data_IF_418888245313
#
_entry.id   IF_418888245313
#
_cell.length_a   1.000
_cell.length_b   1.000
_cell.length_c   1.000
_cell.angle_alpha   90.00
_cell.angle_beta   90.00
_cell.angle_gamma   90.00
#
_symmetry.space_group_name_H-M   'P 1'
#
loop_
_entity.id
_entity.type
_entity.pdbx_description
1 polymer ?
#
# COMPACT_ATOMS: atom_id res chain seq x y z
N UNK A 1 3.92 -9.35 28.38
CA UNK A 1 4.28 -9.80 26.47
C UNK A 1 3.06 -11.42 26.59
N UNK A 2 2.56 -10.86 25.54
CA UNK A 2 2.30 -12.63 25.02
C UNK A 2 3.58 -13.48 25.15
N UNK A 3 3.46 -14.95 25.39
CA UNK A 3 4.61 -15.63 25.15
C UNK A 3 4.72 -16.20 23.71
N UNK A 4 4.07 -15.81 22.59
CA UNK A 4 3.59 -16.66 21.16
C UNK A 4 4.95 -15.90 20.47
N UNK A 5 5.56 -16.84 19.70
CA UNK A 5 6.64 -16.81 18.65
C UNK A 5 6.44 -16.63 17.51
N UNK A 6 6.70 -15.52 16.86
CA UNK A 6 6.13 -15.28 15.10
C UNK A 6 7.56 -16.14 14.64
N UNK A 7 6.68 -17.11 13.13
CA UNK A 7 6.85 -17.76 12.57
C UNK A 7 6.94 -19.12 13.26
N UNK A 8 6.79 -19.78 14.51
CA UNK A 8 6.81 -20.78 14.87
C UNK A 8 4.95 -20.78 15.32
N UNK A 9 4.37 -19.56 16.32
CA UNK A 9 3.07 -19.81 16.58
C UNK A 9 2.07 -19.22 15.57
N UNK A 10 3.01 -18.16 15.00
CA UNK A 10 1.41 -16.80 14.12
C UNK A 10 2.49 -16.68 12.88
N UNK A 11 2.50 -16.12 11.56
CA UNK A 11 2.78 -15.80 10.63
C UNK A 11 1.84 -15.01 10.08
N UNK A 12 2.33 -14.49 8.37
CA UNK A 12 0.91 -14.33 7.81
C UNK A 12 1.08 -14.76 5.53
N UNK A 13 0.45 -14.67 4.95
CA UNK A 13 0.37 -14.81 4.08
C UNK A 13 0.48 -13.82 2.79
N UNK A 14 0.92 -13.67 1.60
CA UNK A 14 0.59 -12.70 0.74
C UNK A 14 -0.89 -13.19 0.26
N UNK A 15 -1.90 -12.11 -0.06
CA UNK A 15 -3.54 -12.15 -0.14
C UNK A 15 -3.54 -13.20 -1.49
N UNK A 16 -4.12 -14.10 -1.90
CA UNK A 16 -4.35 -14.89 -3.39
C UNK A 16 -4.28 -14.51 -4.36
N UNK A 17 -3.68 -14.83 -5.98
CA UNK A 17 -3.94 -13.92 -6.98
C UNK A 17 -5.63 -14.21 -7.54
N UNK A 18 -5.94 -13.24 -7.91
CA UNK A 18 -7.63 -13.26 -8.37
C UNK A 18 -7.45 -14.48 -9.32
N UNK A 19 -6.36 -14.08 -10.64
CA UNK A 19 -6.12 -15.23 -11.64
C UNK A 19 -4.68 -14.61 -12.07
N UNK A 20 -4.62 -15.65 -13.04
CA UNK A 20 -3.14 -15.33 -13.68
C UNK A 20 -2.63 -13.95 -14.50
N UNK A 21 -3.41 -13.22 -14.70
CA UNK A 21 -3.48 -11.89 -15.38
C UNK A 21 -2.39 -11.11 -13.81
N UNK A 22 -2.92 -11.42 -13.07
CA UNK A 22 -2.82 -10.69 -11.85
C UNK A 22 -1.91 -10.86 -11.11
N UNK A 23 -1.35 -12.42 -11.49
CA UNK A 23 -0.35 -13.18 -10.23
C UNK A 23 0.62 -12.01 -9.39
N UNK A 24 1.34 -12.54 -8.63
CA UNK A 24 2.10 -11.66 -7.30
C UNK A 24 1.49 -10.24 -7.58
N UNK A 25 0.66 -10.03 -7.75
CA UNK A 25 0.04 -8.41 -7.53
C UNK A 25 -0.61 -8.46 -6.10
N UNK A 26 0.08 -6.95 -5.75
CA UNK A 26 0.12 -6.21 -4.61
C UNK A 26 -0.48 -5.19 -4.12
N UNK A 27 -1.71 -4.91 -3.39
CA UNK A 27 -2.08 -3.04 -2.91
C UNK A 27 -1.10 -2.88 -2.13
N UNK A 28 -0.45 -1.71 -1.53
CA UNK A 28 0.60 -1.33 -1.24
C UNK A 28 0.33 -0.39 -0.95
N UNK A 29 0.99 0.46 0.39
CA UNK A 29 0.85 1.65 0.84
C UNK A 29 2.00 2.50 1.21
N UNK A 30 2.39 3.58 0.94
CA UNK A 30 3.71 4.08 1.42
C UNK A 30 3.83 5.21 2.12
N UNK A 31 4.97 5.31 3.13
CA UNK A 31 5.03 7.00 3.49
C UNK A 31 5.92 8.03 2.40
N UNK A 32 5.90 8.62 2.59
CA UNK A 32 7.02 10.08 1.66
C UNK A 32 7.18 11.07 2.35
N UNK A 33 8.30 11.05 1.87
CA UNK A 33 8.72 13.17 2.02
C UNK A 33 8.23 13.89 1.06
N UNK A 34 7.31 15.02 1.78
CA UNK A 34 7.16 16.20 1.55
C UNK A 34 7.63 17.58 2.02
N UNK A 35 8.32 18.34 0.89
CA UNK A 35 8.85 19.75 0.83
C UNK A 35 7.57 20.58 1.14
N UNK A 36 7.45 21.31 2.28
CA UNK A 36 6.52 22.55 1.99
C UNK A 36 7.27 24.03 1.81
N UNK A 37 8.18 24.40 1.90
CA UNK A 37 9.43 25.28 1.42
C UNK A 37 10.57 25.08 0.38
N UNK A 38 10.45 24.99 -0.57
CA UNK A 38 11.52 24.95 -1.82
C UNK A 38 12.96 25.59 -1.13
N UNK A 39 14.15 24.71 -0.66
CA UNK A 39 15.18 25.83 -0.30
C UNK A 39 16.25 24.37 -0.34
N UNK A 40 17.54 25.17 -1.01
CA UNK A 40 18.82 24.30 -1.37
C UNK A 40 18.56 23.64 -0.16
N UNK A 41 18.79 23.45 1.42
CA UNK A 41 18.92 22.61 2.18
C UNK A 41 18.27 21.23 2.21
N UNK A 42 16.83 21.35 2.48
CA UNK A 42 15.71 20.55 2.21
C UNK A 42 15.46 19.69 1.18
N UNK A 43 16.22 20.11 -0.35
CA UNK A 43 16.35 19.22 -1.29
C UNK A 43 17.25 18.47 -0.83
N UNK A 44 18.63 19.11 -0.37
CA UNK A 44 19.73 17.81 0.37
C UNK A 44 19.15 16.94 1.48
N UNK A 45 18.60 17.40 2.44
CA UNK A 45 17.88 16.43 3.13
C UNK A 45 16.96 15.45 2.55
N UNK A 46 16.36 15.83 1.80
CA UNK A 46 15.63 14.79 0.92
C UNK A 46 15.95 13.94 0.14
N UNK A 47 17.01 14.10 -0.34
CA UNK A 47 17.84 13.78 -1.47
C UNK A 47 18.49 12.53 -0.65
N UNK A 48 19.29 12.94 0.60
CA UNK A 48 19.74 12.16 1.63
C UNK A 48 18.77 10.68 1.73
N UNK A 49 17.66 10.88 2.52
CA UNK A 49 16.59 10.33 3.26
C UNK A 49 16.21 9.29 2.19
N UNK A 50 16.35 9.65 0.65
CA UNK A 50 15.81 8.75 -0.20
C UNK A 50 16.69 7.20 -0.80
N UNK A 51 17.87 7.55 0.02
CA UNK A 51 19.30 6.64 0.01
C UNK A 51 19.07 5.56 0.41
N UNK A 52 19.67 4.29 0.09
CA UNK A 52 19.80 3.13 0.71
C UNK A 52 19.81 3.33 1.85
N UNK A 53 21.13 4.09 2.09
CA UNK A 53 21.71 3.88 3.81
C UNK A 53 21.03 4.83 4.52
N UNK A 54 20.16 5.32 4.42
CA UNK A 54 19.46 6.35 5.52
C UNK A 54 17.83 5.49 5.10
N UNK A 55 17.63 4.86 4.49
CA UNK A 55 16.28 3.66 4.73
C UNK A 55 16.98 2.30 5.89
N UNK A 56 17.96 1.57 5.73
CA UNK A 56 18.47 1.32 6.59
C UNK A 56 18.84 1.22 7.25
N UNK A 57 18.94 2.35 8.57
CA UNK A 57 18.80 3.20 9.66
C UNK A 57 17.73 2.57 9.99
N UNK A 58 16.28 2.40 9.55
CA UNK A 58 14.99 2.49 9.96
C UNK A 58 14.54 0.90 9.86
N UNK A 59 15.25 0.41 8.67
CA UNK A 59 14.52 -1.28 8.93
C UNK A 59 15.45 -1.77 10.19
N UNK A 60 16.44 -1.35 10.23
CA UNK A 60 17.82 -2.10 10.75
C UNK A 60 16.62 -1.69 12.69
N UNK A 61 15.86 -0.51 12.59
CA UNK A 61 15.28 -0.70 13.92
C UNK A 61 14.03 -1.26 14.17
N UNK A 62 14.02 -2.14 13.19
CA UNK A 62 12.25 -2.35 13.11
C UNK A 62 10.94 -1.51 12.22
N UNK A 63 10.03 -2.06 12.29
CA UNK A 63 8.59 -1.81 12.24
C UNK A 63 8.48 -0.55 10.82
N UNK A 64 9.27 -0.91 9.52
CA UNK A 64 10.05 0.01 8.65
C UNK A 64 9.77 -1.04 7.26
N UNK A 65 9.48 -0.57 5.93
CA UNK A 65 10.10 -1.42 5.22
C UNK A 65 11.01 -0.24 4.19
N UNK A 66 11.85 -1.26 3.53
CA UNK A 66 12.73 -0.27 2.45
C UNK A 66 11.71 -0.63 1.12
N UNK A 67 11.54 0.63 0.77
CA UNK A 67 10.80 0.64 -1.04
C UNK A 67 12.85 0.21 -1.72
N UNK A 68 13.61 0.98 -1.63
CA UNK A 68 15.14 0.44 -2.34
C UNK A 68 15.27 -0.66 -2.01
N UNK A 69 15.40 -1.46 -3.07
CA UNK A 69 16.07 -2.93 -3.20
C UNK A 69 17.47 -3.07 -2.77
N UNK A 70 18.26 -2.01 -2.35
CA UNK A 70 19.73 -2.39 -2.23
C UNK A 70 19.96 -2.29 -0.41
N UNK A 71 18.67 -2.00 0.04
CA UNK A 71 19.04 -2.48 1.47
C UNK A 71 18.85 -3.91 1.64
N UNK A 72 19.58 -4.69 2.56
CA UNK A 72 19.76 -6.34 2.17
C UNK A 72 18.48 -6.51 3.50
N UNK A 73 17.91 -7.65 3.11
CA UNK A 73 17.15 -8.65 4.09
C UNK A 73 17.31 -9.04 5.36
N UNK A 74 18.51 -8.75 5.24
CA UNK A 74 19.40 -9.64 6.68
C UNK A 74 19.69 -8.24 7.79
N UNK A 75 18.87 -6.87 6.85
CA UNK A 75 19.22 -5.91 7.98
C UNK A 75 17.41 -5.84 8.84
N UNK A 76 16.34 -6.45 8.66
CA UNK A 76 15.22 -7.38 9.38
C UNK A 76 15.43 -6.96 10.62
N UNK A 77 15.35 -6.70 11.73
CA UNK A 77 15.21 -7.49 12.95
C UNK A 77 14.67 -8.97 13.31
N UNK A 78 13.17 -9.01 12.68
CA UNK A 78 12.81 -9.72 12.95
C UNK A 78 12.25 -10.61 12.04
N UNK A 79 11.42 -12.46 11.82
CA UNK A 79 11.47 -12.97 10.59
C UNK A 79 10.24 -12.21 9.67
N UNK A 80 9.24 -11.75 10.63
CA UNK A 80 7.81 -10.84 9.82
C UNK A 80 8.43 -9.72 9.37
N UNK A 81 9.05 -9.13 9.38
CA UNK A 81 9.07 -7.97 8.85
C UNK A 81 10.51 -8.60 7.76
N UNK A 82 11.26 -9.43 7.83
CA UNK A 82 11.81 -9.86 6.43
C UNK A 82 11.35 -10.36 5.35
N UNK A 83 10.05 -11.55 6.03
CA UNK A 83 8.70 -11.86 5.16
C UNK A 83 8.38 -10.66 4.35
N UNK A 84 7.55 -9.77 5.08
CA UNK A 84 6.87 -8.47 4.02
C UNK A 84 8.08 -7.91 3.13
N UNK A 85 9.23 -7.51 3.49
CA UNK A 85 10.52 -6.98 2.66
C UNK A 85 10.55 -8.08 1.19
N UNK A 86 11.01 -8.99 1.70
CA UNK A 86 11.01 -10.17 0.62
C UNK A 86 9.75 -10.06 -0.35
N UNK A 87 8.40 -10.46 0.53
CA UNK A 87 7.49 -10.19 -1.05
C UNK A 87 7.43 -8.91 -1.62
N UNK A 88 7.68 -7.45 -0.72
CA UNK A 88 7.53 -6.52 -1.75
C UNK A 88 8.10 -6.13 -2.38
N UNK A 89 10.12 -6.69 -2.46
CA UNK A 89 10.74 -6.75 -3.15
C UNK A 89 10.94 -7.71 -4.63
N UNK A 90 10.21 -8.59 -4.11
CA UNK A 90 9.57 -9.65 -5.19
C UNK A 90 8.77 -9.22 -6.05
N UNK A 91 7.57 -8.14 -5.40
CA UNK A 91 6.00 -8.42 -6.09
C UNK A 91 6.86 -7.46 -8.01
N UNK A 92 5.67 -8.00 -8.76
CA UNK A 92 6.17 -7.40 -10.57
C UNK A 92 4.53 -6.59 -10.17
N UNK A 93 3.57 -6.47 -9.85
CA UNK A 93 2.69 -5.32 -9.60
C UNK A 93 2.26 -4.70 -8.26
N UNK A 94 3.16 -3.66 -8.12
CA UNK A 94 2.66 -2.64 -6.72
C UNK A 94 1.55 -1.73 -7.47
N UNK A 95 0.55 -1.75 -6.26
CA UNK A 95 -0.30 -0.91 -6.64
C UNK A 95 -0.99 0.28 -5.58
N UNK A 96 -1.38 1.16 -5.13
CA UNK A 96 -2.09 2.08 -4.47
C UNK A 96 -3.89 1.77 -4.59
N UNK A 97 -4.49 0.82 -3.81
CA UNK A 97 -5.71 1.07 -3.11
C UNK A 97 -6.49 1.85 -4.82
N UNK A 98 -6.98 1.11 -5.83
CA UNK A 98 -8.70 2.09 -6.23
C UNK A 98 -8.68 3.38 -5.74
N UNK A 99 -9.14 3.52 -5.20
CA UNK A 99 -9.80 4.79 -4.16
C UNK A 99 -8.88 6.00 -3.65
N UNK A 100 -7.31 5.01 -3.47
CA UNK A 100 -6.65 6.55 -3.13
C UNK A 100 -6.68 7.33 -4.68
N UNK A 101 -7.05 6.77 -5.57
CA UNK A 101 -7.08 7.80 -6.93
C UNK A 101 -8.15 8.45 -7.48
N UNK A 102 -9.35 8.31 -6.64
CA UNK A 102 -10.31 8.82 -6.94
C UNK A 102 -10.90 10.07 -6.30
N UNK A 103 -11.66 10.87 -6.57
CA UNK A 103 -12.20 12.12 -6.40
C UNK A 103 -12.75 11.99 -5.26
N UNK A 104 -13.15 12.96 -3.81
CA UNK A 104 -13.71 12.50 -2.89
C UNK A 104 -15.18 12.03 -3.17
N UNK A 105 -15.81 12.57 -3.99
CA UNK A 105 -17.16 11.72 -4.18
C UNK A 105 -17.49 10.34 -4.54
N UNK A 106 -16.56 10.43 -5.61
CA UNK A 106 -16.29 8.61 -5.93
C UNK A 106 -15.68 8.10 -5.33
N UNK A 107 -14.69 8.37 -4.42
CA UNK A 107 -14.16 7.64 -3.19
C UNK A 107 -15.39 7.11 -2.51
N UNK A 108 -15.92 8.07 -1.81
CA UNK A 108 -17.64 7.81 -0.49
C UNK A 108 -18.12 7.37 -1.39
N UNK A 109 -18.92 7.18 -2.48
CA UNK A 109 -20.05 6.67 -3.49
C UNK A 109 -19.30 5.53 -3.70
N UNK A 110 -18.11 4.87 -3.81
CA UNK A 110 -17.13 3.47 -4.43
C UNK A 110 -17.30 2.78 -3.11
N UNK A 111 -17.05 3.16 -1.48
CA UNK A 111 -17.01 2.87 -0.52
C UNK A 111 -18.26 2.12 0.48
N UNK A 112 -19.56 3.48 -0.26
CA UNK A 112 -20.95 2.79 0.49
C UNK A 112 -21.75 1.80 -0.56
N UNK A 113 -20.95 1.68 -2.19
CA UNK A 113 -21.44 0.34 -2.74
C UNK A 113 -20.76 -1.02 -2.31
N UNK A 114 -19.63 -1.04 -1.70
CA UNK A 114 -18.82 -1.82 -1.64
C UNK A 114 -19.77 -2.59 -0.52
N UNK A 115 -19.97 -1.43 0.44
CA UNK A 115 -20.36 -2.06 1.77
C UNK A 115 -22.10 -2.53 1.46
N UNK A 116 -22.54 -2.07 0.20
CA UNK A 116 -24.33 -2.27 -0.04
C UNK A 116 -24.12 -3.58 -0.75
N UNK A 117 -22.56 -3.81 -1.35
CA UNK A 117 -22.35 -5.39 -2.12
C UNK A 117 -22.64 -6.65 -1.18
N UNK A 118 -21.81 -6.40 -0.26
CA UNK A 118 -20.90 -7.33 1.21
C UNK A 118 -22.79 -7.82 1.41
N UNK A 119 -23.46 -6.42 1.52
CA UNK A 119 -24.95 -6.74 2.58
C UNK A 119 -26.07 -7.67 1.21
N UNK A 120 -26.03 -7.27 0.29
CA UNK A 120 -26.78 -7.72 -0.48
C UNK A 120 -25.92 -7.86 -2.07
N UNK A 121 -25.51 -9.04 -2.54
CA UNK A 121 -24.89 -9.25 -3.99
C UNK A 121 -26.07 -8.85 -5.08
N UNK A 122 -27.38 -9.28 -5.10
CA UNK A 122 -28.11 -8.92 -6.30
C UNK A 122 -28.73 -7.72 -6.40
N UNK A 123 -28.08 -6.45 -5.46
CA UNK A 123 -28.27 -5.14 -5.88
C UNK A 123 -27.15 -4.59 -7.12
N UNK A 124 -26.09 -5.43 -7.33
CA UNK A 124 -24.94 -5.23 -7.66
C UNK A 124 -25.03 -4.24 -9.31
N UNK A 125 -26.31 -4.74 -10.28
CA UNK A 125 -26.76 -3.66 -11.03
C UNK A 125 -26.71 -2.51 -10.86
N UNK A 126 -27.77 -2.29 -9.26
CA UNK A 126 -28.45 -0.99 -8.77
C UNK A 126 -26.90 -0.14 -8.20
N UNK A 127 -25.95 -1.00 -7.62
CA UNK A 127 -25.05 -0.10 -7.23
C UNK A 127 -23.73 0.59 -8.39
N UNK A 128 -23.81 0.14 -9.47
CA UNK A 128 -23.26 0.00 -10.74
C UNK A 128 -23.61 1.32 -11.15
N UNK A 129 -24.87 1.40 -11.33
CA UNK A 129 -25.50 2.90 -11.91
C UNK A 129 -25.24 3.86 -11.26
N UNK A 130 -25.53 3.30 -9.96
CA UNK A 130 -25.55 4.44 -8.99
C UNK A 130 -23.74 5.07 -8.93
N UNK A 131 -22.68 4.19 -9.22
CA UNK A 131 -21.70 4.75 -9.26
C UNK A 131 -21.24 5.28 -10.50
N UNK A 132 -21.99 5.36 -11.94
CA UNK A 132 -21.85 5.49 -13.26
C UNK A 132 -22.35 7.25 -12.37
N UNK A 133 -23.50 7.26 -12.28
CA UNK A 133 -24.30 8.77 -12.18
C UNK A 133 -23.25 9.31 -10.95
N UNK A 134 -22.60 9.04 -10.20
CA UNK A 134 -21.61 9.67 -9.27
C UNK A 134 -20.39 9.93 -10.00
N UNK A 135 -19.86 9.03 -11.50
CA UNK A 135 -18.61 9.37 -12.26
C UNK A 135 -19.39 10.68 -13.28
N UNK A 136 -20.33 10.70 -13.75
CA UNK A 136 -20.06 11.91 -14.69
C UNK A 136 -19.84 13.13 -14.08
N UNK A 137 -19.97 13.29 -12.99
CA UNK A 137 -19.89 14.73 -11.96
C UNK A 137 -18.02 14.78 -11.11
N UNK A 138 -17.66 13.94 -10.80
CA UNK A 138 -17.08 13.55 -9.98
C UNK A 138 -15.67 13.56 -10.57
N UNK A 139 -15.41 13.76 -11.89
CA UNK A 139 -14.31 13.82 -12.54
C UNK A 139 -14.40 15.63 -13.02
N UNK A 140 -15.24 16.15 -13.20
CA UNK A 140 -15.26 17.31 -13.77
C UNK A 140 -14.64 18.51 -13.06
N UNK A 141 -14.22 18.78 -12.40
CA UNK A 141 -13.43 19.27 -11.41
C UNK A 141 -12.13 19.06 -11.25
N UNK A 142 -10.93 19.85 -12.46
CA UNK A 142 -9.47 19.77 -12.09
C UNK A 142 -8.74 21.28 -12.07
#
# INVERSE_FOLDING_TARGET
MPSLQAGTDFTFFPLPDINTSYTGAHVVAGDSWSMFKDTPQARQLIKYLTTAQAQDIWVKRGGKLAVSKKVSLDDYPDPLSKLSAQILVNTQIAKYDATDNMPTDMRNATWKGLLKFISNQNDLDSILASLDQTQKTAYTSA
#
